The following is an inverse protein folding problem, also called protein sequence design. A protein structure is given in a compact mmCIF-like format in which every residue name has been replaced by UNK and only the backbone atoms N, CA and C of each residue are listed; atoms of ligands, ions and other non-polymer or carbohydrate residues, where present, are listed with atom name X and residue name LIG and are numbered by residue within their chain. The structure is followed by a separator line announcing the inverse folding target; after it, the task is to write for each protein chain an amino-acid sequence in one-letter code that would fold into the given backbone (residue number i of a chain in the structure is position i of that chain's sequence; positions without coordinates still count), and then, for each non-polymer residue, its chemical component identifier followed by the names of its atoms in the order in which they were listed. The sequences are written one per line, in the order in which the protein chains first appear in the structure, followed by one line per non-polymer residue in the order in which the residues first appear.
data_IF_066399170136
#
_entry.id   IF_066399170136
#
_cell.length_a   1.000
_cell.length_b   1.000
_cell.length_c   1.000
_cell.angle_alpha   90.00
_cell.angle_beta   90.00
_cell.angle_gamma   90.00
#
_symmetry.space_group_name_H-M   'P 1'
#
loop_
_entity.id
_entity.type
_entity.pdbx_description
1 polymer ?
#
# COMPACT_ATOMS: atom_id res chain seq x y z
N UNK A 1 73.05 -22.02 4.29
CA UNK A 1 71.81 -21.25 4.90
C UNK A 1 70.94 -20.66 4.40
N UNK A 2 70.93 -19.44 3.39
CA UNK A 2 70.14 -18.65 3.16
C UNK A 2 68.74 -19.23 2.44
N UNK A 3 69.14 -20.23 1.71
CA UNK A 3 67.98 -20.93 0.59
C UNK A 3 66.86 -21.52 1.77
N UNK A 4 67.23 -22.23 2.60
CA UNK A 4 66.60 -22.73 3.64
C UNK A 4 65.33 -21.64 4.37
N UNK A 5 65.91 -20.44 4.62
CA UNK A 5 65.19 -18.99 5.36
C UNK A 5 63.65 -18.79 4.75
N UNK A 6 64.61 -18.57 2.84
CA UNK A 6 63.84 -17.69 1.75
C UNK A 6 62.16 -19.19 2.02
N UNK A 7 62.41 -20.41 1.92
CA UNK A 7 61.41 -20.96 1.65
C UNK A 7 60.77 -21.63 2.43
N UNK A 8 61.27 -21.20 4.05
CA UNK A 8 60.30 -21.28 5.36
C UNK A 8 59.11 -19.81 5.48
N UNK A 9 60.10 -18.32 4.67
CA UNK A 9 59.24 -17.32 4.64
C UNK A 9 58.40 -17.37 3.27
N UNK A 10 58.42 -18.32 2.64
CA UNK A 10 57.37 -18.02 1.54
C UNK A 10 56.27 -18.85 2.11
N UNK A 11 56.67 -20.12 2.50
CA UNK A 11 55.48 -20.87 3.62
C UNK A 11 54.49 -19.86 4.45
N UNK A 12 55.31 -19.68 5.57
CA UNK A 12 54.74 -18.39 6.53
C UNK A 12 54.35 -17.72 5.32
N UNK A 13 54.01 -17.16 4.74
CA UNK A 13 53.27 -15.93 3.96
C UNK A 13 52.25 -16.58 3.27
N UNK A 14 52.39 -17.87 2.58
CA UNK A 14 51.03 -18.50 1.96
C UNK A 14 50.49 -18.84 3.46
N UNK A 15 50.47 -19.13 4.28
CA UNK A 15 49.48 -19.64 5.05
C UNK A 15 49.08 -18.42 5.93
N UNK A 16 49.85 -17.10 6.15
CA UNK A 16 48.61 -15.88 6.52
C UNK A 16 48.03 -15.95 5.16
N UNK A 17 48.20 -16.16 3.60
CA UNK A 17 47.07 -15.56 3.01
C UNK A 17 46.18 -16.25 3.00
N UNK A 18 46.13 -17.53 3.45
CA UNK A 18 44.97 -19.27 3.58
C UNK A 18 44.49 -18.53 4.78
N UNK A 19 44.63 -18.12 5.82
CA UNK A 19 44.09 -17.90 7.43
C UNK A 19 42.84 -16.27 6.32
N UNK A 20 44.19 -15.48 5.80
CA UNK A 20 43.14 -14.28 5.80
C UNK A 20 41.82 -14.48 4.71
N UNK A 21 42.16 -15.66 3.39
CA UNK A 21 40.95 -15.98 2.83
C UNK A 21 40.14 -16.64 3.54
N UNK A 22 40.85 -17.49 4.70
CA UNK A 22 39.41 -18.21 4.92
C UNK A 22 38.32 -17.05 6.38
N UNK A 23 39.04 -16.46 6.16
CA UNK A 23 38.41 -15.40 8.12
C UNK A 23 37.19 -14.74 6.77
N UNK A 24 38.12 -14.35 5.29
CA UNK A 24 37.48 -13.45 4.90
C UNK A 24 35.72 -14.25 4.24
N UNK A 25 36.14 -15.64 3.95
CA UNK A 25 34.98 -16.66 3.29
C UNK A 25 33.99 -17.00 4.68
N UNK A 26 34.56 -16.88 5.92
CA UNK A 26 33.82 -17.33 6.97
C UNK A 26 32.36 -15.69 6.97
N UNK A 27 33.19 -14.46 7.27
CA UNK A 27 32.73 -13.47 6.90
C UNK A 27 31.50 -12.94 6.09
N UNK A 28 32.26 -13.66 4.57
CA UNK A 28 31.06 -13.70 3.80
C UNK A 28 29.67 -14.76 3.84
N UNK A 29 29.87 -15.63 4.39
CA UNK A 29 29.22 -16.54 4.79
C UNK A 29 27.86 -16.33 5.83
N UNK A 30 28.84 -15.71 6.67
CA UNK A 30 27.98 -14.95 8.03
C UNK A 30 27.09 -14.11 7.34
N UNK A 31 27.50 -13.33 6.74
CA UNK A 31 26.63 -12.41 6.52
C UNK A 31 25.44 -12.82 5.18
N UNK A 32 25.68 -13.59 4.30
CA UNK A 32 24.89 -14.25 3.71
C UNK A 32 23.47 -15.16 4.61
N UNK A 33 24.32 -15.47 5.56
CA UNK A 33 23.15 -15.95 6.31
C UNK A 33 22.42 -15.12 6.91
N UNK A 34 22.96 -14.20 7.66
CA UNK A 34 22.14 -12.57 8.23
C UNK A 34 21.06 -12.62 7.36
N UNK A 35 21.18 -12.35 5.83
CA UNK A 35 20.34 -12.00 4.73
C UNK A 35 19.19 -13.26 4.16
N UNK A 36 19.57 -14.29 4.80
CA UNK A 36 18.61 -15.66 4.23
C UNK A 36 17.19 -15.24 5.49
N UNK A 37 17.34 -14.21 6.71
CA UNK A 37 15.99 -13.79 7.41
C UNK A 37 15.69 -11.96 7.18
N UNK A 38 16.49 -11.43 6.74
CA UNK A 38 16.33 -9.86 6.32
C UNK A 38 16.18 -9.89 4.97
N UNK A 39 15.97 -8.77 4.19
CA UNK A 39 16.03 -8.33 2.85
C UNK A 39 17.38 -7.55 2.97
N UNK A 40 17.49 -7.92 1.77
CA UNK A 40 18.81 -6.99 1.25
C UNK A 40 18.54 -5.83 1.62
N UNK A 41 20.26 -5.05 1.22
CA UNK A 41 19.63 -3.63 1.58
C UNK A 41 19.47 -2.61 0.24
N UNK A 42 18.41 -1.49 0.50
CA UNK A 42 18.02 -1.02 -1.31
C UNK A 42 16.58 -1.86 -1.75
N UNK A 43 15.99 -2.89 -0.49
CA UNK A 43 14.74 -3.41 -1.32
C UNK A 43 14.02 -2.66 -0.42
N UNK A 44 12.76 -2.13 -1.86
CA UNK A 44 11.91 -1.63 -1.52
C UNK A 44 10.25 -2.55 -1.93
N UNK A 45 9.49 -2.46 -0.97
CA UNK A 45 8.12 -3.17 -1.42
C UNK A 45 6.75 -2.12 -1.36
N UNK A 46 6.20 -1.87 -2.55
CA UNK A 46 5.41 -1.11 -3.04
C UNK A 46 5.66 0.35 -1.93
N UNK A 47 7.07 0.57 -2.43
CA UNK A 47 7.45 2.38 -1.77
C UNK A 47 7.64 2.04 -0.24
N UNK A 48 7.40 0.74 0.26
CA UNK A 48 8.16 0.77 1.94
C UNK A 48 9.68 0.53 1.42
N UNK A 49 10.60 1.06 2.79
CA UNK A 49 11.96 0.28 2.77
C UNK A 49 11.60 -0.41 3.59
N UNK A 50 12.38 -2.19 3.09
CA UNK A 50 12.13 -2.96 3.48
C UNK A 50 14.12 -3.10 4.23
N UNK A 51 15.01 -2.44 3.49
CA UNK A 51 16.47 -2.96 4.05
C UNK A 51 16.80 -3.46 5.35
N UNK A 52 17.12 -4.64 5.11
CA UNK A 52 17.92 -5.48 6.41
C UNK A 52 16.41 -5.56 7.81
N UNK A 53 15.13 -5.72 6.97
CA UNK A 53 14.24 -6.18 7.91
C UNK A 53 13.56 -7.37 7.37
N UNK A 54 13.37 -8.15 8.72
CA UNK A 54 12.43 -9.31 8.76
C UNK A 54 11.06 -9.48 7.87
N UNK A 55 10.54 -10.42 7.58
CA UNK A 55 9.42 -10.44 6.77
C UNK A 55 8.30 -9.76 8.08
N UNK A 56 8.41 -10.21 9.11
CA UNK A 56 7.28 -9.90 9.80
C UNK A 56 7.43 -8.48 10.37
N UNK A 57 8.42 -7.84 10.35
CA UNK A 57 8.90 -6.31 10.81
C UNK A 57 8.35 -5.49 9.16
N UNK A 58 8.53 -6.36 8.16
CA UNK A 58 7.66 -6.02 6.99
C UNK A 58 6.09 -5.94 6.95
N UNK A 59 5.99 -6.92 7.37
CA UNK A 59 4.58 -6.77 7.52
C UNK A 59 3.38 -5.60 8.53
N UNK A 60 4.68 -5.94 9.23
CA UNK A 60 3.72 -4.71 10.69
C UNK A 60 4.17 -3.18 10.04
N UNK A 61 5.09 -2.65 8.83
CA UNK A 61 5.12 -1.77 8.84
C UNK A 61 3.78 -1.62 7.34
N UNK A 62 3.51 -2.51 6.56
CA UNK A 62 2.51 -2.53 5.38
C UNK A 62 1.27 -2.17 6.46
N UNK A 63 0.83 -3.07 7.59
CA UNK A 63 0.32 -2.51 8.49
C UNK A 63 -0.29 -1.13 8.93
N UNK A 64 1.01 -1.06 9.26
CA UNK A 64 1.23 0.64 10.23
C UNK A 64 0.39 1.58 8.45
N UNK A 65 0.89 1.17 7.76
CA UNK A 65 0.85 2.37 6.64
C UNK A 65 -0.74 1.99 5.91
N UNK A 66 -1.43 0.82 6.14
CA UNK A 66 -2.58 1.15 5.98
C UNK A 66 -3.51 1.49 6.58
N UNK A 67 -3.13 1.53 8.01
CA UNK A 67 -4.00 2.52 9.44
C UNK A 67 -3.96 3.76 9.03
N UNK A 68 -3.28 4.48 8.30
CA UNK A 68 -2.85 5.62 7.93
C UNK A 68 -3.72 6.13 6.33
N UNK A 69 -4.27 5.15 5.78
CA UNK A 69 -5.35 5.28 4.40
C UNK A 69 -6.66 5.93 4.86
N UNK A 70 -6.57 7.02 3.66
CA UNK A 70 -8.09 7.79 3.58
C UNK A 70 -8.61 7.35 2.25
N UNK A 71 -9.65 7.19 2.46
CA UNK A 71 -10.44 7.36 1.38
C UNK A 71 -11.61 9.04 1.25
N UNK A 72 -10.85 9.98 -0.34
CA UNK A 72 -11.59 10.98 -0.20
C UNK A 72 -12.40 10.63 -1.08
N UNK A 73 -13.76 11.47 -0.83
CA UNK A 73 -14.99 11.12 -1.74
C UNK A 73 -15.31 12.61 -1.81
N UNK A 74 -14.85 13.19 -2.66
CA UNK A 74 -15.74 14.49 -3.87
C UNK A 74 -17.50 13.90 -4.14
N UNK A 75 -18.32 14.78 -3.63
CA UNK A 75 -19.27 15.02 -3.52
C UNK A 75 -20.11 15.72 -4.64
N UNK A 76 -21.58 15.40 -5.26
CA UNK A 76 -21.76 16.98 -6.53
C UNK A 76 -22.01 17.87 -5.95
N UNK A 77 -22.24 18.72 -4.39
CA UNK A 77 -22.28 19.48 -4.04
C UNK A 77 -20.54 20.55 -4.21
N UNK A 78 -19.65 19.70 -4.40
CA UNK A 78 -18.08 20.34 -4.11
C UNK A 78 -17.76 19.88 -2.59
N UNK A 79 -18.72 18.98 -1.37
CA UNK A 79 -17.98 18.47 -0.02
C UNK A 79 -17.40 17.34 -0.71
N UNK A 80 -16.19 17.33 0.23
CA UNK A 80 -15.77 16.40 0.48
C UNK A 80 -15.73 15.44 1.79
N UNK A 81 -15.94 14.34 1.58
CA UNK A 81 -16.28 13.32 2.75
C UNK A 81 -14.59 12.70 3.02
N UNK A 82 -14.41 11.90 4.58
CA UNK A 82 -12.78 11.17 3.68
C UNK A 82 -13.34 9.59 5.07
N UNK A 83 -13.30 8.53 4.27
CA UNK A 83 -13.38 7.23 5.41
C UNK A 83 -12.33 6.58 5.34
N UNK A 84 -11.62 6.71 6.90
CA UNK A 84 -10.58 6.17 7.02
C UNK A 84 -10.06 5.06 7.54
N UNK A 85 -8.91 4.28 7.68
CA UNK A 85 -8.83 3.08 7.64
C UNK A 85 -9.60 2.28 8.65
N UNK A 86 -8.90 3.31 10.51
CA UNK A 86 -9.75 2.59 11.78
C UNK A 86 -11.00 2.75 11.87
N UNK A 87 -11.83 3.39 10.63
CA UNK A 87 -13.31 3.67 10.71
C UNK A 87 -13.66 2.17 10.32
N UNK A 88 -13.24 1.62 9.11
CA UNK A 88 -13.74 0.38 8.54
C UNK A 88 -12.85 -0.63 9.34
N UNK A 89 -11.79 -0.59 10.07
CA UNK A 89 -11.07 -1.75 10.42
C UNK A 89 -10.31 -2.63 9.45
N UNK A 90 -9.62 -1.54 8.48
CA UNK A 90 -8.95 -2.45 7.39
C UNK A 90 -7.66 -2.77 7.55
N UNK A 91 -7.51 -3.59 7.86
CA UNK A 91 -6.60 -4.67 8.15
C UNK A 91 -5.51 -5.33 6.74
N UNK A 92 -3.96 -5.81 6.62
CA UNK A 92 -3.39 -6.52 5.80
C UNK A 92 -4.09 -7.82 6.52
N UNK A 93 -4.22 -8.70 5.15
CA UNK A 93 -4.12 -9.95 5.82
C UNK A 93 -2.68 -10.85 4.40
N UNK A 94 -2.41 -11.26 5.79
CA UNK A 94 -0.76 -12.24 5.19
C UNK A 94 -1.08 -13.19 4.79
N UNK A 95 -0.97 -13.17 3.23
CA UNK A 95 -0.90 -14.39 1.95
C UNK A 95 0.14 -14.88 1.96
N UNK A 96 1.45 -14.59 2.48
CA UNK A 96 2.77 -15.47 2.79
C UNK A 96 3.56 -14.63 1.31
N UNK A 97 2.93 -13.44 0.72
CA UNK A 97 3.79 -13.02 -0.64
C UNK A 97 5.12 -12.75 0.23
N UNK A 98 5.04 -11.97 1.13
CA UNK A 98 6.34 -11.04 1.87
C UNK A 98 7.26 -12.17 1.91
N UNK A 99 6.53 -13.29 2.85
CA UNK A 99 8.06 -13.96 3.03
C UNK A 99 8.48 -15.02 1.82
N UNK A 100 7.68 -14.94 0.82
CA UNK A 100 7.80 -15.74 -0.86
C UNK A 100 9.11 -14.47 -1.38
N UNK A 101 9.38 -13.40 -1.24
CA UNK A 101 9.95 -12.31 -2.08
C UNK A 101 11.06 -12.52 -1.40
N UNK A 102 11.12 -12.86 0.05
CA UNK A 102 12.27 -12.97 1.07
C UNK A 102 12.98 -14.11 0.44
N UNK A 103 12.42 -15.11 0.64
CA UNK A 103 13.45 -16.24 0.09
C UNK A 103 13.23 -16.46 -1.41
N UNK A 104 12.97 -15.78 -2.42
CA UNK A 104 13.24 -15.83 -3.57
C UNK A 104 14.61 -14.78 -3.52
N UNK A 105 15.06 -13.61 -2.76
CA UNK A 105 16.50 -12.74 -2.85
C UNK A 105 17.67 -13.52 -2.72
N UNK A 106 18.22 -13.15 -3.64
CA UNK A 106 19.42 -13.85 -4.03
C UNK A 106 20.34 -13.57 -2.42
N UNK A 107 20.58 -13.90 -1.27
CA UNK A 107 20.93 -13.43 -0.31
C UNK A 107 22.85 -13.70 -0.26
N UNK A 108 23.01 -13.93 -1.20
CA UNK A 108 24.42 -14.23 -1.15
C UNK A 108 25.02 -13.00 -2.34
N UNK A 109 24.33 -12.00 -2.96
CA UNK A 109 24.37 -10.54 -3.48
C UNK A 109 24.73 -9.91 -2.62
N UNK A 110 24.73 -9.89 -1.03
CA UNK A 110 24.57 -8.95 -0.59
C UNK A 110 25.87 -7.52 -0.77
N UNK A 111 27.01 -7.91 -1.29
CA UNK A 111 27.55 -7.07 -1.68
C UNK A 111 26.86 -5.94 -2.61
N UNK A 112 26.92 -6.79 -3.41
CA UNK A 112 26.31 -5.84 -4.40
C UNK A 112 24.75 -4.90 -4.04
N UNK A 113 24.06 -5.21 -3.13
CA UNK A 113 22.89 -4.57 -2.99
C UNK A 113 23.04 -3.60 -2.02
N UNK A 114 24.39 -3.34 -1.44
CA UNK A 114 24.99 -1.85 -1.27
C UNK A 114 24.86 -0.69 -2.22
N UNK A 115 24.92 -0.90 -3.73
CA UNK A 115 25.09 -0.16 -4.94
C UNK A 115 23.49 -0.59 -5.54
N UNK A 116 22.89 -1.11 -5.48
CA UNK A 116 21.75 -1.35 -6.27
C UNK A 116 20.56 -1.06 -5.54
N UNK A 117 19.40 -0.56 -6.01
CA UNK A 117 18.13 -0.53 -5.42
C UNK A 117 16.94 -1.66 -6.15
N UNK A 118 16.29 -2.68 -5.34
CA UNK A 118 15.53 -3.73 -5.88
C UNK A 118 14.24 -3.31 -5.63
N UNK A 119 13.12 -2.98 -6.55
CA UNK A 119 12.12 -2.69 -5.49
C UNK A 119 11.08 -3.64 -6.25
N UNK A 120 10.22 -3.95 -5.48
CA UNK A 120 9.13 -4.90 -5.77
C UNK A 120 7.60 -4.51 -5.20
N UNK A 121 6.61 -4.20 -6.79
CA UNK A 121 5.28 -4.42 -6.41
C UNK A 121 4.84 -5.04 -5.88
N UNK A 122 4.08 -4.99 -5.32
CA UNK A 122 3.05 -5.99 -4.42
C UNK A 122 1.89 -5.54 -3.99
N UNK A 123 0.79 -6.14 -4.53
CA UNK A 123 -0.46 -6.15 -4.79
C UNK A 123 -0.83 -6.86 -3.13
N UNK A 124 -0.80 -5.76 -2.10
CA UNK A 124 -1.65 -5.60 -0.82
C UNK A 124 -3.00 -6.30 -0.53
N UNK A 125 -3.31 -7.74 0.26
CA UNK A 125 -4.04 -8.34 0.30
C UNK A 125 -4.96 -7.69 1.63
N UNK A 126 -6.32 -6.97 1.41
CA UNK A 126 -6.53 -6.67 2.62
C UNK A 126 -8.04 -6.72 3.05
N UNK A 127 -8.47 -6.71 4.08
CA UNK A 127 -9.77 -6.91 4.46
C UNK A 127 -10.33 -5.68 5.37
N UNK A 128 -11.46 -5.32 5.45
CA UNK A 128 -12.06 -4.59 6.07
C UNK A 128 -13.66 -5.08 6.69
N UNK A 129 -13.97 -4.34 7.63
CA UNK A 129 -15.92 -4.59 8.16
C UNK A 129 -16.69 -4.32 7.42
N UNK A 130 -17.33 -4.77 6.94
CA UNK A 130 -18.32 -4.31 5.83
C UNK A 130 -19.72 -3.59 6.74
N UNK A 131 -19.71 -3.64 7.81
CA UNK A 131 -20.62 -3.28 8.68
C UNK A 131 -20.46 -2.07 9.04
N UNK A 132 -19.03 -1.74 9.13
CA UNK A 132 -18.83 -0.37 9.55
C UNK A 132 -18.53 0.28 8.09
N UNK A 133 -18.08 0.06 7.07
CA UNK A 133 -18.21 0.52 5.67
C UNK A 133 -19.57 0.90 5.61
N UNK A 134 -20.69 0.25 6.03
CA UNK A 134 -22.34 0.55 5.61
C UNK A 134 -22.92 1.72 6.95
N UNK A 135 -21.99 1.41 7.89
CA UNK A 135 -22.51 2.66 8.94
C UNK A 135 -21.33 4.09 8.05
N UNK A 136 -20.26 3.73 7.98
CA UNK A 136 -19.73 5.11 7.41
C UNK A 136 -20.44 5.64 5.69
N UNK A 137 -21.13 4.90 5.52
CA UNK A 137 -21.86 5.32 4.07
C UNK A 137 -23.01 6.14 4.31
N UNK A 138 -23.82 5.23 5.24
CA UNK A 138 -24.97 5.62 5.70
C UNK A 138 -24.84 7.28 6.33
N UNK A 139 -23.27 7.10 7.14
CA UNK A 139 -23.48 8.93 7.83
C UNK A 139 -22.96 10.09 6.63
N UNK A 140 -22.69 9.91 5.06
CA UNK A 140 -22.16 10.43 4.25
C UNK A 140 -23.50 12.03 4.21
N UNK A 141 -22.98 13.08 3.93
CA UNK A 141 -23.62 13.62 3.70
C UNK A 141 -24.80 13.91 2.55
N UNK A 142 -24.51 13.28 1.43
CA UNK A 142 -25.10 13.03 0.12
C UNK A 142 -26.40 11.73 0.15
N UNK A 143 -26.01 11.52 1.92
CA UNK A 143 -27.46 10.49 1.87
C UNK A 143 -28.64 10.48 2.97
N UNK A 144 -27.96 12.15 3.61
CA UNK A 144 -28.60 12.84 4.94
C UNK A 144 -30.60 12.85 3.65
N UNK A 145 -31.48 12.64 4.55
CA UNK A 145 -32.57 13.02 3.69
C UNK A 145 -32.79 14.83 3.77
N UNK A 146 -32.32 15.61 4.69
CA UNK A 146 -31.93 16.97 4.56
C UNK A 146 -31.18 17.43 3.37
N UNK A 147 -30.42 16.62 2.71
CA UNK A 147 -29.13 17.32 1.88
C UNK A 147 -29.80 16.70 0.68
N UNK A 148 -30.77 15.31 0.60
CA UNK A 148 -31.42 15.15 -1.24
C UNK A 148 -32.32 16.09 -1.77
N UNK A 149 -32.23 16.01 -2.20
CA UNK A 149 -32.94 16.85 -3.80
C UNK A 149 -33.57 16.09 -4.49
N UNK A 150 -34.86 15.64 -4.54
CA UNK A 150 -34.96 14.68 -5.54
C UNK A 150 -35.29 15.76 -7.31
N UNK A 151 -35.08 14.87 -8.54
CA UNK A 151 -35.42 15.70 -9.38
C UNK A 151 -36.52 16.32 -10.21
N UNK A 152 -37.05 17.65 -10.52
CA UNK A 152 -38.34 17.85 -10.77
C UNK A 152 -38.60 17.83 -11.93
N UNK A 153 -39.23 17.91 -12.69
CA UNK A 153 -39.66 17.74 -14.58
C UNK A 153 -39.96 19.52 -14.48
N UNK A 154 -39.65 19.73 -15.88
CA UNK A 154 -40.54 21.46 -16.10
C UNK A 154 -41.88 21.03 -16.07
N UNK A 155 -42.72 21.60 -15.48
CA UNK A 155 -44.09 21.91 -15.26
C UNK A 155 -44.60 23.52 -15.58
N UNK A 156 -45.85 23.27 -16.12
CA UNK A 156 -47.20 24.11 -16.32
C UNK A 156 -47.86 25.04 -14.68
N UNK A 157 -47.61 25.80 -14.28
CA UNK A 157 -48.16 26.05 -13.34
C UNK A 157 -49.07 27.07 -13.66
N UNK A 158 -50.90 27.37 -13.27
CA UNK A 158 -51.19 28.62 -13.43
C UNK A 158 -51.35 29.72 -12.27
N UNK A 159 -50.58 30.78 -12.36
CA UNK A 159 -50.64 32.12 -11.50
C UNK A 159 -51.03 32.94 -11.84
N UNK A 160 -51.97 33.66 -11.51
CA UNK A 160 -52.99 34.27 -11.42
C UNK A 160 -54.02 34.19 -13.06
N UNK A 161 -54.61 33.76 -13.56
CA UNK A 161 -54.70 32.93 -14.00
C UNK A 161 -53.88 33.05 -15.59
N UNK A 162 -52.79 33.22 -15.36
CA UNK A 162 -51.88 32.71 -16.49
C UNK A 162 -50.77 31.63 -16.26
N UNK A 163 -50.47 30.86 -17.07
CA UNK A 163 -49.57 29.66 -17.35
C UNK A 163 -48.27 30.01 -17.46
N UNK A 164 -47.66 29.86 -16.41
CA UNK A 164 -45.97 29.78 -16.19
C UNK A 164 -45.27 28.65 -16.75
N UNK A 165 -44.20 28.37 -17.30
CA UNK A 165 -43.30 27.36 -16.86
C UNK A 165 -42.54 27.46 -15.79
N UNK A 166 -42.43 26.20 -15.28
CA UNK A 166 -41.72 26.22 -13.81
C UNK A 166 -40.84 25.49 -14.37
N UNK A 167 -39.30 25.81 -14.51
CA UNK A 167 -38.29 25.38 -15.04
C UNK A 167 -37.98 23.75 -13.97
N UNK A 168 -37.14 23.07 -14.84
CA UNK A 168 -36.51 21.44 -14.36
C UNK A 168 -35.61 22.38 -12.70
N UNK A 169 -36.10 21.10 -11.99
CA UNK A 169 -35.05 21.19 -10.97
C UNK A 169 -33.95 19.98 -10.82
N UNK A 170 -32.80 20.53 -11.35
CA UNK A 170 -31.66 19.33 -11.22
C UNK A 170 -31.70 18.49 -9.48
N UNK A 171 -31.89 17.18 -9.27
CA UNK A 171 -31.96 16.87 -8.34
C UNK A 171 -30.12 16.27 -7.72
N UNK A 172 -30.06 16.27 -6.44
CA UNK A 172 -28.61 15.68 -6.83
C UNK A 172 -28.68 14.30 -5.70
N UNK A 173 -29.62 13.17 -6.72
CA UNK A 173 -29.96 11.39 -5.66
C UNK A 173 -28.82 10.78 -6.38
N UNK A 174 -27.94 10.36 -5.39
CA UNK A 174 -26.81 9.07 -6.31
C UNK A 174 -27.70 7.94 -6.01
N UNK A 175 -27.26 7.25 -7.05
CA UNK A 175 -27.39 5.39 -6.61
C UNK A 175 -26.32 5.04 -5.49
N UNK A 176 -26.73 4.70 -4.21
CA UNK A 176 -26.34 4.11 -3.41
C UNK A 176 -25.20 2.93 -4.09
N UNK A 177 -26.39 2.04 -4.72
CA UNK A 177 -25.34 0.66 -5.02
C UNK A 177 -24.47 1.04 -5.60
N UNK A 178 -24.07 2.01 -6.36
CA UNK A 178 -22.99 2.66 -7.90
C UNK A 178 -22.14 2.97 -6.33
N UNK A 179 -22.53 4.04 -5.63
CA UNK A 179 -21.48 4.45 -4.32
C UNK A 179 -20.57 3.63 -4.13
N UNK A 180 -21.67 2.46 -2.98
CA UNK A 180 -21.27 1.53 -2.81
C UNK A 180 -20.47 0.90 -3.16
N UNK A 181 -20.22 0.11 -4.53
CA UNK A 181 -19.11 -0.28 -5.62
C UNK A 181 -18.12 0.41 -5.83
N UNK A 182 -17.98 1.49 -6.13
CA UNK A 182 -17.02 2.47 -6.20
C UNK A 182 -16.15 2.72 -5.07
N UNK A 183 -16.76 2.90 -4.12
CA UNK A 183 -16.22 2.73 -2.88
C UNK A 183 -15.08 1.57 -2.49
N UNK A 184 -15.79 0.45 -2.38
CA UNK A 184 -15.43 -0.57 -2.51
C UNK A 184 -14.34 -1.18 -3.48
N UNK A 185 -14.64 -0.57 -4.78
CA UNK A 185 -13.28 -0.74 -5.75
C UNK A 185 -12.35 0.08 -5.91
N UNK A 186 -12.48 1.07 -4.86
CA UNK A 186 -11.40 1.79 -4.37
C UNK A 186 -10.75 1.97 -3.33
N UNK A 187 -11.06 1.20 -2.56
CA UNK A 187 -10.37 0.48 -1.00
C UNK A 187 -9.45 -0.54 -1.43
N UNK A 188 -10.29 -1.61 -2.42
CA UNK A 188 -9.88 -2.98 -2.64
C UNK A 188 -8.47 -2.67 -3.84
N UNK A 189 -8.50 -1.19 -4.55
CA UNK A 189 -7.55 -0.75 -5.46
C UNK A 189 -6.71 -0.04 -5.05
N UNK A 190 -6.75 0.39 -3.60
CA UNK A 190 -5.71 1.13 -3.24
C UNK A 190 -5.94 2.82 -3.70
N UNK A 191 -7.36 3.20 -4.08
CA UNK A 191 -7.17 4.73 -4.53
C UNK A 191 -7.87 5.55 -3.06
N UNK A 192 -7.01 6.82 -3.49
CA UNK A 192 -6.85 7.75 -2.36
C UNK A 192 -8.01 8.77 -2.30
N UNK A 193 -8.77 8.83 -3.64
CA UNK A 193 -9.81 9.45 -3.75
C UNK A 193 -11.02 8.67 -5.16
N UNK A 194 -12.08 9.14 -4.65
CA UNK A 194 -13.13 8.94 -6.00
C UNK A 194 -14.11 10.35 -5.71
N UNK A 195 -14.83 10.48 -7.14
CA UNK A 195 -15.46 11.65 -7.40
C UNK A 195 -16.93 11.29 -7.90
N UNK A 196 -17.80 11.00 -6.86
CA UNK A 196 -19.45 11.13 -7.20
C UNK A 196 -20.32 11.41 -8.38
N UNK A 197 -19.64 12.13 -9.26
CA UNK A 197 -19.94 13.18 -10.13
C UNK A 197 -20.16 12.65 -11.01
N UNK A 198 -18.82 11.72 -11.45
CA UNK A 198 -18.48 10.78 -12.54
C UNK A 198 -19.58 9.32 -12.23
N UNK A 199 -20.29 9.30 -11.54
CA UNK A 199 -21.70 7.84 -11.25
C UNK A 199 -22.86 8.40 -11.13
N UNK A 200 -23.32 9.79 -11.63
CA UNK A 200 -24.99 10.35 -11.31
C UNK A 200 -25.22 10.01 -12.70
#
# INVERSE_FOLDING_TARGET
MAKKKKKNAKKLVLGVLVAYVAIMALGYIGVSYYFSSHFLKGTTISGIDCSSKTATQVKKKIQKQLGQYKLRIAELDGKTETIQATQIDLTYVDDNKVDELLKEQEQWKWITAFSSKKTYELAVTTTYDEKKLKEALDDMSCFQEENVVAPKDACLKEQNGEYVIVPEEEGNTLDRTKVEKAVKDAIESGKTEINLEELG
#
